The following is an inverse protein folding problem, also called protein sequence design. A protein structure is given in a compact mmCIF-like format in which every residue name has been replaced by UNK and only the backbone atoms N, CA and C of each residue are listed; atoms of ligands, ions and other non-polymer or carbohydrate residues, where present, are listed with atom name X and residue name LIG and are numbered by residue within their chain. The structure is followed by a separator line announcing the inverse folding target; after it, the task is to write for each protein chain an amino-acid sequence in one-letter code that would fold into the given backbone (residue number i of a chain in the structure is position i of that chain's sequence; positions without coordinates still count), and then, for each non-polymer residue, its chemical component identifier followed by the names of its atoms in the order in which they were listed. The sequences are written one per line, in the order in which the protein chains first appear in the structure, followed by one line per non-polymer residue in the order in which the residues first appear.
data_IF_020372115390
#
_entry.id   IF_020372115390
#
_cell.length_a   1.000
_cell.length_b   1.000
_cell.length_c   1.000
_cell.angle_alpha   90.00
_cell.angle_beta   90.00
_cell.angle_gamma   90.00
#
_symmetry.space_group_name_H-M   'P 1'
#
loop_
_entity.id
_entity.type
_entity.pdbx_description
1 polymer ?
#
# COMPACT_ATOMS: atom_id res chain seq x y z
N UNK A 1 -14.34 25.03 -7.69
CA UNK A 1 -13.91 24.40 -9.24
C UNK A 1 -15.02 23.33 -9.89
N UNK A 2 -15.72 23.67 -11.13
CA UNK A 2 -16.65 22.88 -11.70
C UNK A 2 -15.79 21.88 -12.28
N UNK A 3 -16.10 20.72 -12.90
CA UNK A 3 -15.92 20.13 -14.03
C UNK A 3 -15.01 20.28 -15.05
N UNK A 4 -15.79 21.31 -15.57
CA UNK A 4 -15.45 22.15 -16.73
C UNK A 4 -13.59 22.96 -16.30
N UNK A 5 -13.69 23.40 -15.12
CA UNK A 5 -12.51 24.52 -14.77
C UNK A 5 -11.48 23.08 -14.81
N UNK A 6 -11.70 21.85 -14.04
CA UNK A 6 -10.98 20.92 -13.92
C UNK A 6 -10.14 20.45 -15.30
N UNK A 7 -11.48 20.39 -15.96
CA UNK A 7 -10.58 19.79 -17.32
C UNK A 7 -9.87 20.52 -17.87
N UNK A 8 -10.35 22.29 -17.97
CA UNK A 8 -9.36 22.91 -18.56
C UNK A 8 -8.08 23.08 -17.95
N UNK A 9 -7.93 22.71 -16.94
CA UNK A 9 -6.50 22.99 -16.01
C UNK A 9 -5.87 22.07 -16.26
N UNK A 10 -6.31 20.65 -16.48
CA UNK A 10 -5.44 19.24 -16.76
C UNK A 10 -5.56 19.17 -17.94
N UNK A 11 -5.98 20.14 -18.90
CA UNK A 11 -5.86 19.89 -20.86
C UNK A 11 -7.14 18.49 -21.13
N UNK A 12 -7.75 18.30 -20.82
CA UNK A 12 -8.87 17.10 -20.61
C UNK A 12 -9.99 17.92 -20.95
N UNK A 13 -11.19 17.10 -21.13
CA UNK A 13 -12.35 17.19 -21.82
C UNK A 13 -13.18 16.95 -20.65
N UNK A 14 -14.55 17.57 -19.94
CA UNK A 14 -15.43 17.13 -19.00
C UNK A 14 -15.61 15.48 -19.01
N UNK A 15 -15.73 15.32 -19.92
CA UNK A 15 -16.06 13.54 -20.07
C UNK A 15 -14.56 12.45 -19.16
N UNK A 16 -14.01 13.19 -20.06
CA UNK A 16 -12.54 12.49 -19.31
C UNK A 16 -12.62 12.13 -17.68
N UNK A 17 -13.06 13.69 -17.41
CA UNK A 17 -13.09 13.79 -15.33
C UNK A 17 -14.21 13.14 -15.18
N UNK A 18 -15.52 12.75 -15.86
CA UNK A 18 -16.88 12.34 -14.91
C UNK A 18 -16.12 10.54 -15.72
N UNK A 19 -15.45 10.12 -16.35
CA UNK A 19 -14.73 8.64 -16.40
C UNK A 19 -14.09 8.53 -15.24
N UNK A 20 -13.37 9.64 -14.74
CA UNK A 20 -12.28 9.04 -13.47
C UNK A 20 -13.24 9.19 -12.46
N UNK A 21 -14.16 10.07 -12.23
CA UNK A 21 -15.03 9.43 -11.19
C UNK A 21 -15.78 8.27 -11.28
N UNK A 22 -16.16 7.42 -12.48
CA UNK A 22 -16.67 6.18 -12.77
C UNK A 22 -15.55 5.33 -12.52
N UNK A 23 -14.57 5.38 -12.58
CA UNK A 23 -13.21 4.27 -12.65
C UNK A 23 -13.04 4.44 -10.73
N UNK A 24 -13.17 5.53 -10.02
CA UNK A 24 -12.97 5.98 -8.59
C UNK A 24 -14.21 5.17 -8.20
N UNK A 25 -14.52 4.77 -8.92
CA UNK A 25 -16.96 4.27 -8.25
C UNK A 25 -17.51 5.46 -7.74
N UNK A 26 -17.20 7.30 -8.07
CA UNK A 26 -17.72 8.06 -7.71
C UNK A 26 -19.45 7.96 -8.11
N UNK A 27 -20.16 8.61 -7.26
CA UNK A 27 -21.15 9.18 -7.68
C UNK A 27 -21.24 10.73 -9.09
N UNK A 28 -20.03 10.90 -8.63
CA UNK A 28 -19.58 12.15 -10.02
C UNK A 28 -18.54 12.99 -9.57
N UNK A 29 -18.56 14.40 -10.21
CA UNK A 29 -17.80 15.15 -9.77
C UNK A 29 -18.11 16.28 -8.33
N UNK A 30 -19.33 16.07 -8.08
CA UNK A 30 -19.18 16.32 -6.61
C UNK A 30 -18.98 15.61 -5.12
N UNK A 31 -19.32 14.40 -5.48
CA UNK A 31 -18.58 12.84 -4.79
C UNK A 31 -16.81 13.48 -4.71
N UNK A 32 -16.33 13.41 -5.86
CA UNK A 32 -15.45 13.51 -5.64
C UNK A 32 -14.69 14.52 -4.84
N UNK A 33 -15.27 15.96 -5.14
CA UNK A 33 -15.19 17.05 -4.00
C UNK A 33 -15.07 16.90 -2.97
N UNK A 34 -15.94 16.24 -2.39
CA UNK A 34 -16.84 16.04 -1.02
C UNK A 34 -15.22 15.28 -0.25
N UNK A 35 -15.08 13.42 -1.24
CA UNK A 35 -13.82 13.08 -0.66
C UNK A 35 -12.02 13.91 -0.25
N UNK A 36 -12.32 14.41 -1.58
CA UNK A 36 -10.99 15.03 -1.83
C UNK A 36 -10.83 16.05 -0.09
N UNK A 37 -11.85 16.74 -0.33
CA UNK A 37 -11.98 17.97 1.08
C UNK A 37 -12.26 17.02 2.48
N UNK A 38 -12.75 16.06 2.31
CA UNK A 38 -12.82 15.30 3.87
C UNK A 38 -11.44 14.59 4.14
N UNK A 39 -10.73 14.58 3.08
CA UNK A 39 -9.59 14.27 3.20
C UNK A 39 -8.16 15.45 3.22
N UNK A 40 -8.59 16.05 2.94
CA UNK A 40 -8.05 17.51 2.44
C UNK A 40 -7.45 18.11 4.54
N UNK A 41 -8.27 17.67 5.36
CA UNK A 41 -8.07 18.35 6.53
C UNK A 41 -7.03 17.74 7.48
N UNK A 42 -6.86 16.12 6.58
CA UNK A 42 -5.97 15.17 7.65
C UNK A 42 -4.91 15.01 6.54
N UNK A 43 -4.66 15.56 5.25
CA UNK A 43 -3.59 16.15 4.28
C UNK A 43 -2.90 17.30 5.08
N UNK A 44 -3.85 18.66 5.43
CA UNK A 44 -2.84 19.70 5.50
C UNK A 44 -2.57 19.23 7.33
N UNK A 45 -3.02 18.73 8.10
CA UNK A 45 -2.26 18.36 9.45
C UNK A 45 -1.05 17.56 9.06
N UNK A 46 -1.06 16.67 8.30
CA UNK A 46 0.34 16.56 7.61
C UNK A 46 1.64 17.90 7.22
N UNK A 47 2.40 18.21 7.98
CA UNK A 47 2.75 19.28 7.13
C UNK A 47 3.46 19.28 5.66
N UNK A 48 2.62 19.76 5.18
CA UNK A 48 2.12 19.91 3.24
C UNK A 48 4.04 20.24 2.79
N UNK A 49 4.94 20.49 3.62
CA UNK A 49 5.89 20.79 2.92
C UNK A 49 7.13 20.16 3.68
N UNK A 50 7.23 18.90 4.13
CA UNK A 50 7.92 18.24 4.54
C UNK A 50 8.09 16.63 3.18
N UNK A 51 9.56 16.82 2.45
CA UNK A 51 9.73 15.96 1.62
C UNK A 51 10.55 14.66 2.12
N UNK A 52 9.41 13.66 2.18
CA UNK A 52 9.78 12.30 2.80
C UNK A 52 11.01 11.64 1.99
N UNK A 53 11.25 12.33 0.46
CA UNK A 53 11.88 11.46 -0.19
C UNK A 53 13.44 12.17 0.37
N UNK A 54 13.11 13.47 0.72
CA UNK A 54 15.00 14.24 0.91
C UNK A 54 14.45 14.85 1.66
N UNK A 55 14.19 14.29 3.25
CA UNK A 55 14.24 15.35 4.50
C UNK A 55 15.70 15.82 5.04
N UNK A 56 16.79 15.14 4.36
CA UNK A 56 17.71 15.97 4.65
C UNK A 56 18.48 16.64 3.40
N UNK A 57 19.12 17.97 3.23
CA UNK A 57 19.56 18.77 2.47
C UNK A 57 20.82 19.49 2.94
N UNK A 58 21.41 19.77 1.94
CA UNK A 58 22.94 19.92 1.94
C UNK A 58 22.55 21.33 2.69
N UNK A 59 24.14 21.90 3.38
CA UNK A 59 24.43 22.73 4.11
C UNK A 59 23.27 22.81 5.47
N UNK A 60 22.76 21.42 6.03
CA UNK A 60 22.49 21.27 6.91
C UNK A 60 23.45 21.43 8.51
N UNK A 61 23.08 21.68 9.63
CA UNK A 61 23.62 21.70 10.84
C UNK A 61 23.12 20.33 11.28
N UNK A 62 24.13 19.17 11.86
CA UNK A 62 23.88 18.34 12.77
C UNK A 62 22.50 18.07 13.59
N UNK A 63 22.17 19.35 14.40
CA UNK A 63 21.00 19.61 14.93
C UNK A 63 20.29 19.89 13.86
N UNK A 64 20.44 20.63 12.85
CA UNK A 64 18.57 20.43 11.77
C UNK A 64 18.25 18.80 11.07
N UNK A 65 19.44 18.28 11.04
CA UNK A 65 19.86 17.07 10.46
C UNK A 65 18.90 15.58 11.31
N UNK A 66 19.30 15.88 12.74
CA UNK A 66 18.69 14.88 13.90
C UNK A 66 17.30 15.09 13.94
N UNK A 67 16.59 16.64 13.84
CA UNK A 67 15.55 17.03 13.87
C UNK A 67 14.37 16.80 12.95
N UNK A 68 15.16 16.68 11.06
CA UNK A 68 14.51 16.46 10.38
C UNK A 68 14.41 15.19 10.24
N UNK A 69 15.26 14.03 10.78
CA UNK A 69 14.98 12.73 11.16
C UNK A 69 13.70 12.26 12.04
N UNK A 70 13.90 12.94 12.49
CA UNK A 70 12.68 12.89 13.66
C UNK A 70 11.48 13.19 13.48
N UNK A 71 11.40 14.27 13.09
CA UNK A 71 10.26 14.63 12.23
C UNK A 71 9.42 13.80 11.03
N UNK A 72 10.81 13.26 10.16
CA UNK A 72 10.06 12.08 8.91
C UNK A 72 9.73 11.33 9.48
N UNK A 73 9.77 10.65 11.09
CA UNK A 73 9.87 9.35 12.21
C UNK A 73 8.21 10.30 12.24
N UNK A 74 7.62 10.99 13.01
CA UNK A 74 6.78 11.19 13.49
C UNK A 74 5.35 11.39 12.89
N UNK A 75 5.53 11.85 11.47
CA UNK A 75 4.91 12.42 10.07
C UNK A 75 4.37 11.06 9.68
N UNK A 76 5.44 10.11 9.72
CA UNK A 76 5.31 8.82 9.14
C UNK A 76 4.18 7.82 10.09
N UNK A 77 4.30 8.44 11.15
CA UNK A 77 3.92 7.62 12.11
C UNK A 77 2.44 7.72 12.20
N UNK A 78 2.80 9.18 12.33
CA UNK A 78 0.82 9.93 12.10
C UNK A 78 0.09 9.44 11.18
N UNK A 79 0.80 9.90 9.56
CA UNK A 79 0.41 9.31 8.45
C UNK A 79 -0.48 7.93 8.39
N UNK A 80 0.24 6.90 8.78
CA UNK A 80 0.04 5.42 8.85
C UNK A 80 -0.77 5.18 9.86
N UNK A 81 -0.92 6.32 11.19
CA UNK A 81 -1.72 5.79 12.09
C UNK A 81 -3.50 6.45 11.49
N UNK A 82 -3.57 7.50 10.90
CA UNK A 82 -4.25 7.80 9.99
C UNK A 82 -5.40 7.18 8.79
N UNK A 83 -4.42 6.32 8.15
CA UNK A 83 -4.46 5.50 7.34
C UNK A 83 -4.77 4.05 7.19
N UNK A 84 -4.90 3.60 8.87
CA UNK A 84 -4.97 2.43 9.43
C UNK A 84 -6.61 2.26 9.59
N UNK A 85 -6.55 1.05 8.59
CA UNK A 85 -7.99 0.65 8.97
C UNK A 85 -7.79 -0.73 9.99
N UNK A 86 -8.98 -0.62 10.74
CA UNK A 86 -8.97 -1.17 11.72
C UNK A 86 -10.28 -2.34 11.28
N UNK A 87 -10.98 -1.94 10.08
CA UNK A 87 -11.71 -3.10 9.50
C UNK A 87 -10.89 -3.96 8.78
N UNK A 88 -10.08 -3.67 7.96
CA UNK A 88 -9.39 -4.38 6.96
C UNK A 88 -8.32 -5.17 7.69
N UNK A 89 -7.55 -4.67 8.91
CA UNK A 89 -7.09 -5.68 9.96
C UNK A 89 -7.71 -6.71 10.77
N UNK A 90 -8.98 -6.68 10.61
CA UNK A 90 -9.93 -7.80 11.44
C UNK A 90 -10.15 -8.92 9.96
N UNK A 91 -10.37 -8.35 8.83
CA UNK A 91 -10.35 -9.25 7.72
C UNK A 91 -9.31 -10.19 7.64
N UNK A 92 -8.44 -9.45 7.34
CA UNK A 92 -6.90 -10.05 7.00
C UNK A 92 -6.54 -10.92 8.22
N UNK A 93 -6.94 -10.68 9.42
CA UNK A 93 -6.85 -11.71 10.36
C UNK A 93 -7.38 -12.85 10.32
N UNK A 94 -8.53 -12.59 10.22
CA UNK A 94 -9.68 -13.54 10.01
C UNK A 94 -9.63 -14.36 9.11
N UNK A 95 -9.26 -14.42 7.87
CA UNK A 95 -8.64 -14.68 6.57
C UNK A 95 -7.36 -15.77 6.94
N UNK A 96 -6.36 -14.97 7.80
CA UNK A 96 -4.87 -15.51 8.10
C UNK A 96 -5.65 -16.68 9.25
N UNK A 97 -6.26 -16.56 9.48
CA UNK A 97 -6.70 -17.70 10.81
C UNK A 97 -7.29 -18.71 9.85
N UNK A 98 -7.99 -18.25 8.82
CA UNK A 98 -8.67 -19.65 8.17
C UNK A 98 -7.76 -20.38 7.68
N UNK A 99 -6.86 -20.01 6.68
CA UNK A 99 -6.18 -20.69 6.25
C UNK A 99 -4.73 -21.25 6.41
N UNK A 100 -4.21 -22.71 6.02
CA UNK A 100 -3.67 -23.55 5.90
C UNK A 100 -1.81 -22.85 6.19
N UNK A 101 -1.71 -22.20 5.05
CA UNK A 101 -0.90 -21.74 4.57
C UNK A 101 -0.24 -20.14 4.68
N UNK A 102 0.00 -19.40 4.63
CA UNK A 102 0.15 -18.02 4.86
C UNK A 102 1.19 -17.64 3.48
N UNK A 103 1.58 -17.27 2.58
CA UNK A 103 2.64 -17.35 1.71
C UNK A 103 2.77 -15.58 1.81
N UNK A 104 3.87 -15.14 2.04
CA UNK A 104 3.96 -13.51 2.31
C UNK A 104 5.03 -13.36 0.47
N UNK A 105 5.02 -12.46 -0.46
CA UNK A 105 5.66 -12.26 -1.46
C UNK A 105 5.45 -11.01 -1.91
N UNK A 106 7.30 -10.40 -1.57
CA UNK A 106 7.66 -9.02 -1.54
C UNK A 106 9.12 -8.79 -2.34
N UNK A 107 9.81 -7.60 -2.23
CA UNK A 107 10.96 -7.45 -3.05
C UNK A 107 12.03 -6.30 -1.83
N UNK A 108 12.85 -6.51 -2.77
CA UNK A 108 14.25 -5.26 -1.89
C UNK A 108 14.19 -5.48 -0.21
N UNK A 109 13.95 -4.22 -0.18
CA UNK A 109 14.35 -3.79 1.29
C UNK A 109 13.06 -4.43 2.07
N UNK A 110 11.69 -4.67 1.50
CA UNK A 110 10.81 -5.43 2.24
C UNK A 110 11.08 -6.94 2.95
N UNK A 111 12.10 -7.36 1.65
CA UNK A 111 11.94 -8.83 2.28
C UNK A 111 12.49 -8.93 4.07
N UNK A 112 13.27 -8.21 4.43
CA UNK A 112 13.07 -7.81 5.90
C UNK A 112 12.44 -7.95 6.75
N UNK A 113 11.42 -7.10 6.35
CA UNK A 113 10.05 -6.74 7.23
C UNK A 113 9.36 -8.27 7.21
N UNK A 114 9.23 -8.56 5.80
CA UNK A 114 8.73 -10.07 5.80
C UNK A 114 8.84 -11.43 6.85
N UNK A 115 10.21 -11.72 6.56
CA UNK A 115 11.17 -12.19 6.94
C UNK A 115 11.53 -12.36 8.78
N UNK A 116 11.22 -10.88 8.79
CA UNK A 116 10.66 -10.88 10.28
C UNK A 116 9.12 -11.38 10.65
N UNK A 117 8.31 -10.31 10.31
CA UNK A 117 6.89 -11.46 10.55
C UNK A 117 6.86 -12.71 10.87
N UNK A 118 7.69 -13.31 9.29
CA UNK A 118 7.55 -14.80 9.23
C UNK A 118 7.91 -15.22 10.58
N UNK A 119 9.30 -15.03 11.87
CA UNK A 119 10.06 -14.92 12.62
C UNK A 119 8.51 -15.02 13.93
N UNK A 120 8.03 -13.76 13.84
CA UNK A 120 7.12 -13.27 15.03
C UNK A 120 5.92 -14.66 14.73
N UNK A 121 5.64 -15.07 14.09
CA UNK A 121 4.21 -15.30 13.31
C UNK A 121 4.84 -17.01 14.13
N UNK A 122 5.69 -17.11 13.84
CA UNK A 122 6.57 -18.94 14.09
C UNK A 122 6.55 -19.10 15.95
N UNK A 123 6.70 -17.97 16.58
CA UNK A 123 6.96 -17.86 18.14
C UNK A 123 5.22 -17.92 18.37
N UNK A 124 4.45 -17.86 17.76
CA UNK A 124 2.45 -18.34 18.28
C UNK A 124 2.32 -19.21 17.43
N UNK A 125 3.21 -20.27 16.59
CA UNK A 125 3.23 -21.54 15.79
C UNK A 125 2.67 -21.64 14.56
N UNK A 126 2.37 -20.51 14.19
CA UNK A 126 1.96 -20.39 12.71
C UNK A 126 3.47 -20.11 11.57
N UNK A 127 3.37 -21.26 10.65
CA UNK A 127 4.06 -20.87 10.09
C UNK A 127 3.88 -20.42 8.29
N UNK A 128 4.88 -19.11 7.92
CA UNK A 128 4.89 -18.31 7.30
C UNK A 128 5.50 -18.37 6.24
N UNK A 129 5.21 -18.54 4.66
CA UNK A 129 6.51 -18.61 3.28
C UNK A 129 6.60 -17.37 2.97
N UNK A 130 7.79 -17.34 3.07
CA UNK A 130 8.51 -15.39 2.52
C UNK A 130 9.56 -15.65 0.90
N UNK A 131 8.82 -17.02 -0.34
CA UNK A 131 9.66 -16.55 -1.33
C UNK A 131 10.63 -15.41 -1.20
N UNK A 132 11.72 -15.50 -1.44
CA UNK A 132 12.67 -13.91 -1.69
C UNK A 132 12.74 -13.97 -3.21
N UNK A 133 13.48 -14.54 -4.46
CA UNK A 133 13.68 -14.67 -5.50
C UNK A 133 12.83 -15.00 -5.78
N UNK A 134 12.35 -14.05 -7.37
CA UNK A 134 11.67 -13.92 -7.98
C UNK A 134 11.14 -15.59 -8.47
N UNK A 135 12.09 -16.55 -9.29
CA UNK A 135 11.66 -18.12 -9.49
C UNK A 135 10.81 -18.79 -8.57
N UNK A 136 11.47 -18.64 -7.16
CA UNK A 136 10.27 -18.88 -5.82
C UNK A 136 9.14 -18.79 -5.92
N UNK A 137 9.26 -17.06 -5.94
CA UNK A 137 7.80 -16.68 -5.68
C UNK A 137 6.98 -17.15 -6.76
N UNK A 138 7.21 -16.81 -7.81
CA UNK A 138 6.27 -17.78 -9.16
C UNK A 138 6.06 -19.03 -8.84
N UNK A 139 7.19 -19.87 -8.16
CA UNK A 139 6.58 -21.39 -8.06
C UNK A 139 5.77 -21.75 -7.06
N UNK A 140 5.87 -20.74 -6.06
CA UNK A 140 5.34 -20.84 -4.42
C UNK A 140 3.83 -20.45 -5.14
N UNK A 141 3.40 -19.28 -5.91
CA UNK A 141 2.09 -18.98 -5.87
C UNK A 141 1.38 -19.71 -6.98
N UNK A 142 2.40 -20.34 -8.29
CA UNK A 142 1.94 -21.32 -9.09
C UNK A 142 1.36 -22.76 -8.38
N UNK A 143 1.71 -23.03 -7.23
CA UNK A 143 2.06 -24.35 -6.58
C UNK A 143 0.53 -24.26 -5.45
N UNK A 144 0.47 -22.70 -5.01
CA UNK A 144 -1.08 -22.29 -4.24
C UNK A 144 -2.71 -22.64 -4.39
N UNK A 145 -3.35 -22.50 -3.54
CA UNK A 145 -4.51 -23.36 -3.92
C UNK A 145 -5.44 -22.16 -2.86
N UNK A 146 -6.92 -22.54 -2.85
CA UNK A 146 -7.70 -22.62 -2.07
C UNK A 146 -7.36 -22.13 -0.15
N UNK A 147 -6.55 -22.82 -0.57
CA UNK A 147 -6.20 -23.14 1.09
C UNK A 147 -5.25 -22.86 1.90
N UNK A 148 -4.62 -21.59 0.67
CA UNK A 148 -3.50 -20.46 1.12
C UNK A 148 -4.32 -19.12 1.45
N UNK A 149 -3.33 -18.25 2.06
CA UNK A 149 -3.39 -16.75 1.94
C UNK A 149 -1.94 -15.93 1.12
N UNK A 150 -2.47 -15.87 0.15
CA UNK A 150 -1.04 -14.89 -0.37
C UNK A 150 -1.50 -13.22 0.13
N UNK A 151 -0.17 -13.06 0.61
CA UNK A 151 -0.28 -11.15 0.91
C UNK A 151 1.10 -10.88 -0.01
N UNK A 152 0.63 -9.71 -1.11
CA UNK A 152 1.34 -9.28 -1.53
C UNK A 152 1.71 -7.76 -1.49
N UNK A 153 2.92 -7.28 -0.96
CA UNK A 153 3.64 -6.62 -0.77
C UNK A 153 4.50 -5.75 -1.58
N UNK A 154 3.59 -4.73 -2.56
CA UNK A 154 4.96 -3.75 -3.21
C UNK A 154 4.96 -2.43 -2.87
N UNK A 155 6.18 -1.72 -3.29
CA UNK A 155 5.99 0.18 -3.13
C UNK A 155 5.89 0.35 -4.16
N UNK A 156 5.14 0.68 -4.79
CA UNK A 156 4.88 1.80 -6.22
C UNK A 156 3.98 0.97 -7.08
N UNK A 157 3.57 -0.29 -6.91
CA UNK A 157 2.75 -1.26 -7.68
C UNK A 157 3.44 -1.40 -9.00
N UNK A 158 5.04 -1.93 -8.69
CA UNK A 158 5.59 -1.95 -10.13
C UNK A 158 6.14 -3.81 -9.96
N UNK A 159 6.88 -4.07 -11.10
CA UNK A 159 7.46 -5.52 -11.54
C UNK A 159 6.40 -6.69 -11.66
N UNK A 160 6.90 -7.78 -10.99
CA UNK A 160 5.98 -9.14 -10.94
C UNK A 160 5.21 -8.74 -9.81
N UNK A 161 5.58 -8.43 -8.66
CA UNK A 161 4.33 -8.43 -7.68
C UNK A 161 2.74 -7.42 -7.80
N UNK A 162 3.09 -6.55 -8.96
CA UNK A 162 1.73 -5.99 -9.11
C UNK A 162 0.98 -6.48 -10.33
N UNK A 163 1.83 -7.23 -11.46
CA UNK A 163 0.97 -7.68 -12.50
C UNK A 163 1.23 -9.30 -12.52
N UNK A 164 2.52 -9.82 -12.03
CA UNK A 164 2.10 -11.68 -12.25
C UNK A 164 1.84 -11.79 -11.59
N UNK A 165 1.91 -11.80 -10.16
CA UNK A 165 1.71 -12.55 -9.22
C UNK A 165 0.12 -12.31 -8.88
N UNK A 166 -0.65 -11.55 -9.02
CA UNK A 166 -1.82 -11.50 -8.66
C UNK A 166 -2.47 -12.48 -10.07
N UNK A 167 -1.88 -12.40 -11.13
CA UNK A 167 -2.70 -13.21 -12.25
C UNK A 167 -2.50 -14.67 -11.77
N UNK A 168 -1.04 -15.12 -11.41
CA UNK A 168 -1.10 -16.71 -10.78
C UNK A 168 -2.29 -16.89 -10.20
N UNK A 169 -2.27 -16.14 -8.80
CA UNK A 169 -3.15 -15.94 -7.72
C UNK A 169 -4.47 -16.38 -8.39
N UNK A 170 -4.64 -15.47 -8.81
CA UNK A 170 -6.49 -15.23 -9.26
C UNK A 170 -6.19 -17.01 -10.34
N UNK A 171 -5.85 -17.21 -10.84
CA UNK A 171 -5.60 -18.96 -11.83
C UNK A 171 -5.86 -20.00 -10.70
N UNK A 172 -4.69 -19.94 -9.50
CA UNK A 172 -4.87 -20.96 -9.02
C UNK A 172 -6.24 -20.80 -7.72
N UNK A 173 -6.98 -19.84 -7.52
CA UNK A 173 -7.68 -19.13 -6.69
C UNK A 173 -7.57 -19.25 -5.43
N UNK A 174 -6.28 -18.47 -5.35
CA UNK A 174 -5.84 -18.40 -4.06
C UNK A 174 -6.32 -17.30 -3.42
N UNK A 175 -6.84 -17.13 -2.24
CA UNK A 175 -6.91 -15.46 -1.94
C UNK A 175 -5.92 -14.97 -1.59
N UNK A 176 -5.98 -13.45 -1.56
CA UNK A 176 -4.70 -12.47 -1.70
C UNK A 176 -5.41 -11.23 -1.25
N UNK A 177 -4.29 -10.24 -0.85
CA UNK A 177 -4.53 -9.18 -0.42
C UNK A 177 -3.09 -8.40 -0.72
#
# INVERSE_FOLDING_TARGET
MSSKDLGKACFVSTATVYRLCDELNLAGFSDLKIKITSSLNDYLKSNGDFNFDFPVNPYQTHYEIVHKIKEDYEQTLNLTANLFSLDQLRLIASAMKKAKVIDIYTSAGNINFALNFQFQMKEIGIDVNVPIDEYHQRLTAASSNQEHLAIVITFGGRGILSDILPRILTKTKTPSF
#
